data_IF_231341496674
#
_entry.id   IF_231341496674
#
_cell.length_a   1.000
_cell.length_b   1.000
_cell.length_c   1.000
_cell.angle_alpha   90.00
_cell.angle_beta   90.00
_cell.angle_gamma   90.00
#
_symmetry.space_group_name_H-M   'P 1'
#
loop_
_entity.id
_entity.type
_entity.pdbx_description
1 polymer ?
#
# COMPACT_ATOMS: atom_id res chain seq x y z
N UNK A 1 -38.59 -15.08 -60.74
CA UNK A 1 -38.49 -14.12 -59.72
C UNK A 1 -38.46 -14.91 -58.88
N UNK A 2 -36.91 -15.72 -58.20
CA UNK A 2 -36.67 -16.58 -57.30
C UNK A 2 -36.79 -16.09 -56.04
N UNK A 3 -37.09 -16.29 -54.94
CA UNK A 3 -36.61 -16.07 -53.65
C UNK A 3 -35.63 -16.57 -52.81
N UNK A 4 -34.38 -15.85 -51.98
CA UNK A 4 -32.96 -16.35 -52.01
C UNK A 4 -33.22 -16.80 -50.57
N UNK A 5 -32.98 -17.61 -49.72
CA UNK A 5 -32.96 -17.79 -48.25
C UNK A 5 -31.87 -17.11 -47.65
N UNK A 6 -32.10 -16.79 -46.45
CA UNK A 6 -30.46 -15.86 -45.55
C UNK A 6 -29.41 -16.78 -45.72
N UNK A 7 -28.71 -16.50 -45.66
CA UNK A 7 -26.99 -16.63 -45.21
C UNK A 7 -26.57 -17.89 -44.29
N UNK A 8 -25.89 -18.72 -44.24
CA UNK A 8 -25.24 -19.84 -43.54
C UNK A 8 -24.17 -19.34 -42.51
N UNK A 9 -24.43 -18.17 -41.58
CA UNK A 9 -23.47 -17.49 -40.81
C UNK A 9 -22.86 -19.17 -40.04
N UNK A 10 -21.63 -19.63 -40.21
CA UNK A 10 -21.57 -20.34 -39.52
C UNK A 10 -20.19 -20.34 -38.47
N UNK A 11 -20.91 -20.85 -37.33
CA UNK A 11 -20.08 -20.09 -36.25
C UNK A 11 -18.83 -20.57 -35.55
N UNK A 12 -18.01 -19.41 -35.69
CA UNK A 12 -16.17 -20.05 -35.44
C UNK A 12 -16.29 -20.93 -34.67
N UNK A 13 -15.59 -21.79 -34.54
CA UNK A 13 -15.52 -23.17 -33.26
C UNK A 13 -14.71 -22.23 -32.44
N UNK A 14 -15.29 -23.61 -31.52
CA UNK A 14 -14.71 -23.19 -29.70
C UNK A 14 -13.08 -23.10 -29.65
N UNK A 15 -12.06 -22.17 -29.61
CA UNK A 15 -10.93 -21.99 -29.41
C UNK A 15 -10.85 -22.81 -28.09
N UNK A 16 -10.10 -23.75 -28.10
CA UNK A 16 -9.58 -24.30 -27.11
C UNK A 16 -8.86 -23.54 -26.05
N UNK A 17 -10.04 -23.68 -24.94
CA UNK A 17 -9.69 -22.98 -23.38
C UNK A 17 -8.60 -24.19 -23.19
N UNK A 18 -7.42 -23.06 -23.12
CA UNK A 18 -5.93 -23.80 -22.83
C UNK A 18 -6.25 -24.47 -21.20
N UNK A 19 -5.99 -25.24 -21.88
CA UNK A 19 -6.32 -26.97 -20.42
C UNK A 19 -5.22 -26.00 -19.13
N UNK A 20 -5.57 -25.70 -18.18
CA UNK A 20 -4.22 -25.07 -17.04
C UNK A 20 -3.57 -26.54 -17.41
N UNK A 21 -1.86 -25.89 -17.51
CA UNK A 21 -1.03 -26.61 -17.78
C UNK A 21 -0.89 -26.82 -16.22
N UNK A 22 -0.72 -27.70 -15.77
CA UNK A 22 -0.68 -28.65 -14.32
C UNK A 22 1.25 -28.35 -13.85
N UNK A 23 1.01 -27.37 -12.71
CA UNK A 23 2.28 -26.72 -12.64
C UNK A 23 3.12 -28.10 -11.91
N UNK A 24 4.53 -27.99 -12.62
CA UNK A 24 5.81 -28.45 -12.04
C UNK A 24 5.44 -28.69 -10.65
N UNK A 25 5.77 -29.92 -9.67
CA UNK A 25 5.61 -29.91 -8.72
C UNK A 25 6.98 -30.04 -8.31
N UNK A 26 7.63 -30.15 -6.51
CA UNK A 26 9.06 -30.48 -6.34
C UNK A 26 9.06 -32.27 -6.62
N UNK A 27 8.05 -32.77 -6.49
CA UNK A 27 7.54 -34.57 -7.03
C UNK A 27 8.02 -34.95 -8.13
N UNK A 28 7.80 -34.24 -9.02
CA UNK A 28 8.12 -33.77 -10.80
C UNK A 28 9.81 -33.77 -10.71
N UNK A 29 10.26 -32.59 -10.42
CA UNK A 29 11.89 -32.59 -9.88
C UNK A 29 12.44 -33.91 -9.35
N UNK A 30 12.20 -34.46 -8.13
CA UNK A 30 12.56 -35.28 -7.49
C UNK A 30 12.51 -37.07 -8.17
N UNK A 31 11.50 -36.96 -9.48
CA UNK A 31 11.28 -37.78 -10.31
C UNK A 31 12.76 -37.96 -11.32
N UNK A 32 12.80 -36.69 -11.99
CA UNK A 32 13.36 -36.17 -13.21
C UNK A 32 14.96 -36.25 -13.09
N UNK A 33 15.33 -36.04 -11.69
CA UNK A 33 16.82 -36.09 -10.99
C UNK A 33 16.96 -37.26 -10.52
N UNK A 34 15.99 -38.54 -10.32
CA UNK A 34 16.18 -39.61 -9.31
C UNK A 34 16.74 -39.59 -8.25
N UNK A 35 15.89 -38.49 -7.50
CA UNK A 35 16.18 -38.10 -5.86
C UNK A 35 15.03 -37.93 -5.21
N UNK A 36 15.42 -38.23 -3.33
CA UNK A 36 14.15 -38.10 -2.93
C UNK A 36 13.90 -36.75 -2.49
N UNK A 37 12.53 -36.25 -2.72
CA UNK A 37 12.01 -35.02 -2.85
C UNK A 37 12.33 -34.17 -1.51
N UNK A 38 12.75 -34.62 -0.28
CA UNK A 38 13.75 -34.33 0.99
C UNK A 38 15.63 -33.74 0.46
N UNK A 39 15.40 -34.74 -0.56
CA UNK A 39 16.84 -34.25 -0.79
C UNK A 39 17.18 -32.97 -2.00
N UNK A 40 15.56 -32.88 -2.72
CA UNK A 40 15.72 -31.75 -3.50
C UNK A 40 15.26 -30.57 -2.94
N UNK A 41 14.45 -31.05 -2.00
CA UNK A 41 14.15 -29.80 -1.04
C UNK A 41 15.43 -28.95 -0.86
N UNK A 42 16.36 -29.77 0.27
CA UNK A 42 17.57 -29.81 0.93
C UNK A 42 18.88 -28.76 -0.47
N UNK A 43 18.73 -29.34 -1.82
CA UNK A 43 19.58 -29.33 -3.09
C UNK A 43 18.87 -27.21 -2.98
N UNK A 44 17.61 -27.26 -3.28
CA UNK A 44 16.81 -25.98 -3.88
C UNK A 44 16.58 -24.78 -3.06
N UNK A 45 16.84 -24.95 -1.03
CA UNK A 45 17.05 -24.57 -0.65
C UNK A 45 18.15 -23.96 -0.07
N UNK A 46 19.31 -24.50 -0.39
CA UNK A 46 21.17 -24.61 -0.31
C UNK A 46 21.19 -25.07 1.13
N UNK A 47 20.73 -25.90 1.67
CA UNK A 47 20.34 -26.74 2.90
C UNK A 47 21.72 -27.29 2.56
N UNK A 48 22.46 -27.51 4.21
CA UNK A 48 23.72 -28.35 4.32
C UNK A 48 23.62 -30.41 3.92
N UNK A 49 24.60 -30.83 3.41
CA UNK A 49 24.02 -32.29 3.81
C UNK A 49 23.67 -32.70 2.23
N UNK A 50 24.12 -31.84 0.92
CA UNK A 50 23.86 -32.67 -0.43
C UNK A 50 24.96 -32.14 -0.95
N UNK A 51 25.43 -33.25 -1.59
CA UNK A 51 27.02 -33.20 -2.60
C UNK A 51 26.89 -31.76 -3.40
N UNK A 52 27.62 -31.11 -4.11
CA UNK A 52 27.80 -30.17 -5.24
C UNK A 52 27.03 -30.42 -6.32
N UNK A 53 27.03 -31.63 -6.70
CA UNK A 53 27.31 -32.28 -7.95
C UNK A 53 25.96 -32.41 -8.05
N UNK A 54 25.21 -33.46 -6.93
CA UNK A 54 23.95 -33.93 -6.74
C UNK A 54 23.08 -32.25 -6.65
N UNK A 55 23.45 -31.64 -6.06
CA UNK A 55 23.20 -29.68 -6.22
C UNK A 55 22.61 -29.43 -7.52
N UNK A 56 24.12 -29.47 -8.48
CA UNK A 56 23.86 -28.70 -9.48
C UNK A 56 22.81 -29.66 -10.37
N UNK A 57 23.31 -30.82 -9.92
CA UNK A 57 22.13 -31.92 -11.25
C UNK A 57 20.51 -31.62 -10.63
N UNK A 58 20.44 -31.10 -9.29
CA UNK A 58 19.01 -31.00 -9.35
C UNK A 58 18.25 -29.69 -9.89
N UNK A 59 19.26 -28.74 -9.72
CA UNK A 59 18.66 -27.53 -10.01
C UNK A 59 18.96 -27.59 -11.53
N UNK A 60 19.47 -27.76 -12.53
CA UNK A 60 19.53 -28.24 -13.66
C UNK A 60 18.17 -28.80 -14.72
N UNK A 61 17.63 -30.16 -13.80
CA UNK A 61 16.44 -30.81 -13.94
C UNK A 61 15.42 -29.60 -13.60
N UNK A 62 15.16 -28.63 -12.55
CA UNK A 62 14.19 -27.71 -12.01
C UNK A 62 13.98 -26.81 -13.15
N UNK A 63 15.45 -26.04 -13.38
CA UNK A 63 15.28 -25.46 -14.67
C UNK A 63 14.68 -25.91 -15.90
N UNK A 64 15.31 -26.93 -16.15
CA UNK A 64 14.53 -27.87 -17.20
C UNK A 64 13.39 -28.17 -17.24
N UNK A 65 12.91 -28.08 -16.33
CA UNK A 65 11.16 -28.41 -16.10
C UNK A 65 10.83 -27.25 -15.82
N UNK A 66 11.40 -26.09 -16.20
CA UNK A 66 10.41 -24.98 -15.43
C UNK A 66 9.73 -24.97 -14.30
N UNK A 67 10.29 -25.68 -13.02
CA UNK A 67 10.08 -25.71 -11.85
C UNK A 67 10.28 -24.72 -10.69
N UNK A 68 8.94 -23.62 -10.32
CA UNK A 68 9.14 -22.75 -9.71
C UNK A 68 8.80 -22.64 -8.02
N UNK A 69 9.68 -22.51 -7.28
CA UNK A 69 9.30 -22.52 -6.19
C UNK A 69 7.58 -22.14 -5.70
N UNK A 70 6.72 -23.37 -5.26
CA UNK A 70 5.49 -22.94 -4.94
C UNK A 70 5.49 -21.94 -3.58
N UNK A 71 5.37 -20.97 -3.25
CA UNK A 71 5.81 -20.04 -2.52
C UNK A 71 4.50 -20.33 -1.23
N UNK A 72 3.88 -20.21 -1.48
CA UNK A 72 1.70 -21.04 -0.59
C UNK A 72 2.26 -22.40 -0.50
N UNK A 73 2.63 -23.46 -0.89
CA UNK A 73 3.47 -25.17 -0.01
C UNK A 73 4.90 -24.22 0.49
N UNK A 74 5.83 -23.24 0.04
CA UNK A 74 6.79 -22.92 0.98
C UNK A 74 6.79 -22.61 2.29
N UNK A 75 5.72 -21.58 2.22
CA UNK A 75 5.45 -20.66 3.71
C UNK A 75 4.52 -21.49 4.47
N UNK A 76 3.63 -22.32 3.98
CA UNK A 76 3.05 -23.75 4.72
C UNK A 76 4.46 -24.46 5.69
N UNK A 77 5.58 -24.55 5.09
CA UNK A 77 6.69 -25.71 6.13
C UNK A 77 7.65 -24.38 6.69
N UNK A 78 7.73 -23.13 6.05
CA UNK A 78 8.26 -21.80 6.61
C UNK A 78 7.62 -21.00 7.75
N UNK A 79 7.92 -21.05 9.22
CA UNK A 79 7.64 -20.00 9.98
C UNK A 79 7.36 -18.38 9.48
N UNK A 80 8.28 -18.04 8.45
CA UNK A 80 8.83 -16.95 8.01
C UNK A 80 8.15 -16.47 6.09
N UNK A 81 7.69 -15.87 6.26
CA UNK A 81 6.96 -15.62 4.81
C UNK A 81 7.63 -14.80 3.99
N UNK A 82 8.32 -13.74 4.73
CA UNK A 82 8.98 -12.97 3.94
C UNK A 82 8.03 -11.68 3.51
N UNK A 83 7.25 -11.72 3.70
CA UNK A 83 6.39 -11.08 3.37
C UNK A 83 6.08 -9.45 4.09
N UNK A 84 5.71 -8.36 3.31
CA UNK A 84 5.30 -7.34 4.16
C UNK A 84 4.10 -6.55 3.48
N UNK A 85 3.00 -6.80 3.88
CA UNK A 85 1.76 -5.76 3.09
C UNK A 85 1.80 -4.12 3.10
N UNK A 86 1.57 -3.78 2.05
CA UNK A 86 1.70 -2.37 1.99
C UNK A 86 0.02 -2.12 1.68
N UNK A 87 -0.63 -1.18 2.54
CA UNK A 87 -1.79 -1.02 2.44
C UNK A 87 -2.23 0.39 1.87
N UNK A 88 -2.53 1.00 1.13
CA UNK A 88 -2.28 2.23 0.39
C UNK A 88 -3.81 2.89 -0.37
N UNK A 89 -4.56 4.14 -0.48
CA UNK A 89 -5.44 4.37 -1.12
C UNK A 89 -4.68 4.24 -2.61
N UNK A 90 -5.29 3.75 -3.48
CA UNK A 90 -5.14 4.00 -4.39
C UNK A 90 -5.12 5.48 -5.87
N UNK A 91 -6.21 6.38 -4.94
CA UNK A 91 -5.91 7.57 -5.25
C UNK A 91 -5.25 8.22 -5.21
N UNK A 92 -4.62 8.01 -3.79
CA UNK A 92 -3.70 8.91 -2.68
C UNK A 92 -2.36 8.79 -3.87
N UNK A 93 -1.92 9.64 -4.52
CA UNK A 93 -0.56 9.73 -5.68
C UNK A 93 0.51 9.93 -4.63
N UNK A 94 0.68 10.72 -3.90
CA UNK A 94 1.93 10.50 -2.77
C UNK A 94 2.25 9.19 -2.15
N UNK A 95 0.95 8.80 -1.50
CA UNK A 95 0.96 7.08 -0.76
C UNK A 95 1.72 6.05 -2.13
N UNK A 96 1.69 5.96 -3.36
CA UNK A 96 2.34 5.34 -4.34
C UNK A 96 3.81 5.93 -4.73
N UNK A 97 4.11 7.29 -4.40
CA UNK A 97 5.31 7.60 -4.55
C UNK A 97 6.40 7.05 -3.26
N UNK A 98 5.73 6.75 -2.10
CA UNK A 98 6.30 5.90 -1.10
C UNK A 98 7.23 4.23 -1.63
N UNK A 99 6.58 3.69 -2.80
CA UNK A 99 6.50 2.31 -3.31
C UNK A 99 7.68 1.82 -3.72
N UNK A 100 8.40 2.74 -4.32
CA UNK A 100 9.91 2.66 -4.86
C UNK A 100 10.61 2.53 -3.46
N UNK A 101 10.58 3.57 -2.65
CA UNK A 101 11.67 3.33 -1.18
C UNK A 101 11.25 2.23 -0.95
N UNK A 102 9.60 2.27 -0.32
CA UNK A 102 9.77 0.16 0.32
C UNK A 102 10.10 -0.68 -0.03
N UNK A 103 10.14 -0.90 -1.90
CA UNK A 103 10.61 -2.22 -1.94
C UNK A 103 12.17 -1.80 -2.06
N UNK A 104 12.98 -0.51 -2.77
CA UNK A 104 14.37 -0.52 -2.08
C UNK A 104 14.58 -0.99 -0.61
N UNK A 105 14.09 -0.63 0.14
CA UNK A 105 14.01 -1.17 2.01
C UNK A 105 13.63 -2.50 2.38
N UNK A 106 12.44 -2.60 1.42
CA UNK A 106 12.15 -4.75 1.51
C UNK A 106 13.61 -5.75 1.03
N UNK A 107 13.61 -5.09 -0.62
CA UNK A 107 14.87 -5.68 -0.95
C UNK A 107 16.64 -5.63 -0.16
N UNK A 108 16.94 -4.40 0.62
CA UNK A 108 17.91 -4.68 1.00
C UNK A 108 17.55 -5.58 2.71
N UNK A 109 16.56 -5.97 3.23
CA UNK A 109 16.34 -7.12 4.33
C UNK A 109 16.09 -8.60 3.67
N UNK A 110 16.03 -8.49 2.08
CA UNK A 110 15.46 -9.91 1.84
C UNK A 110 13.79 -10.18 2.15
N UNK A 111 12.97 -8.94 1.82
CA UNK A 111 11.81 -8.84 1.99
C UNK A 111 11.03 -8.33 0.80
N UNK A 112 9.81 -9.32 0.46
CA UNK A 112 9.10 -8.76 -0.40
C UNK A 112 7.80 -8.24 0.01
N UNK A 113 7.43 -7.00 -1.06
CA UNK A 113 6.51 -6.18 -0.55
C UNK A 113 5.41 -6.47 -1.48
N UNK A 114 3.83 -6.97 -0.74
CA UNK A 114 2.86 -7.07 -1.11
C UNK A 114 2.24 -5.74 -0.99
N UNK A 115 1.51 -5.14 -2.50
CA UNK A 115 0.86 -4.07 -2.35
C UNK A 115 -1.05 -4.70 -2.15
N UNK A 116 -1.61 -3.63 -1.65
CA UNK A 116 -2.67 -3.67 -1.14
C UNK A 116 -3.30 -2.61 -1.23
N UNK A 117 -4.13 -2.48 -2.83
CA UNK A 117 -4.08 -1.29 -2.79
C UNK A 117 -6.24 -0.79 -2.62
N UNK A 118 -6.87 0.14 -1.60
CA UNK A 118 -7.83 0.52 -0.90
C UNK A 118 -8.89 1.22 -1.96
N UNK A 119 -9.81 1.15 -2.63
CA UNK A 119 -10.38 1.86 -3.71
C UNK A 119 -11.90 2.55 -2.86
N UNK A 120 -12.60 3.15 -3.64
CA UNK A 120 -13.99 3.59 -3.60
C UNK A 120 -14.91 2.03 -3.72
N UNK A 121 -14.55 1.15 -3.74
CA UNK A 121 -15.27 0.01 -4.25
C UNK A 121 -14.71 -1.61 -3.23
N UNK A 122 -13.33 -1.21 -3.01
CA UNK A 122 -12.28 -1.92 -2.42
C UNK A 122 -11.84 -2.05 -1.36
N UNK A 123 -12.02 -1.66 0.29
CA UNK A 123 -12.09 -0.79 1.34
C UNK A 123 -10.90 -1.37 1.81
N UNK A 124 -10.32 -0.37 2.44
CA UNK A 124 -8.45 -0.70 3.39
C UNK A 124 -8.91 -2.21 4.50
N UNK A 125 -10.26 -2.54 4.81
CA UNK A 125 -10.35 -3.18 5.83
C UNK A 125 -9.76 -4.46 5.03
N UNK A 126 -10.73 -4.87 3.69
CA UNK A 126 -10.51 -5.83 2.74
C UNK A 126 -8.89 -5.91 2.75
N UNK A 127 -8.25 -4.93 2.22
CA UNK A 127 -6.82 -5.33 2.00
C UNK A 127 -5.88 -5.47 2.90
N UNK A 128 -6.27 -5.12 4.43
CA UNK A 128 -5.84 -5.99 5.49
C UNK A 128 -5.85 -7.16 5.76
N UNK A 129 -7.47 -7.87 5.66
CA UNK A 129 -7.72 -9.05 5.19
C UNK A 129 -6.85 -10.19 4.21
N UNK A 130 -6.60 -9.58 3.19
CA UNK A 130 -5.88 -9.51 1.82
C UNK A 130 -4.66 -9.96 2.33
N UNK A 131 -3.93 -9.51 3.09
CA UNK A 131 -2.22 -9.19 3.47
C UNK A 131 -1.83 -10.31 5.08
N UNK A 132 -3.50 -10.37 5.81
CA UNK A 132 -3.07 -11.63 6.28
C UNK A 132 -3.06 -12.88 6.12
N UNK A 133 -4.53 -13.08 5.11
CA UNK A 133 -4.43 -14.26 4.12
C UNK A 133 -3.69 -14.71 3.67
N UNK A 134 -2.69 -13.43 2.91
CA UNK A 134 -1.45 -13.97 2.34
C UNK A 134 -0.53 -13.72 3.19
N UNK A 135 -0.56 -13.80 4.52
CA UNK A 135 0.52 -14.47 5.43
C UNK A 135 1.85 -13.10 5.49
N UNK A 136 1.09 -12.17 5.21
CA UNK A 136 2.31 -10.76 5.45
C UNK A 136 2.67 -10.89 7.11
N UNK A 137 3.73 -10.85 7.36
CA UNK A 137 4.61 -11.31 8.73
C UNK A 137 4.65 -9.48 9.56
N UNK A 138 4.28 -8.74 8.33
CA UNK A 138 4.17 -7.48 9.00
C UNK A 138 3.25 -6.44 8.12
N UNK A 139 2.54 -5.93 8.10
CA UNK A 139 1.46 -4.82 8.07
C UNK A 139 1.66 -3.50 8.15
N UNK A 140 1.99 -2.71 6.44
CA UNK A 140 2.16 -1.26 7.09
C UNK A 140 0.71 -0.67 6.46
N UNK A 141 -0.25 0.40 7.11
CA UNK A 141 -0.87 1.05 6.57
C UNK A 141 -0.49 2.35 6.71
N UNK A 142 -1.24 3.44 5.68
CA UNK A 142 -0.42 4.93 5.34
C UNK A 142 -1.80 5.62 5.63
N UNK A 143 -1.74 6.53 6.26
CA UNK A 143 -3.06 7.41 6.41
C UNK A 143 -4.42 6.47 6.38
N UNK A 144 -4.39 5.47 7.36
CA UNK A 144 -5.56 5.00 7.50
C UNK A 144 -6.78 5.11 8.29
N UNK A 145 -7.83 4.64 7.66
CA UNK A 145 -9.01 5.08 8.45
C UNK A 145 -9.65 4.68 9.70
N UNK A 146 -8.69 3.19 9.66
CA UNK A 146 -8.97 2.42 11.37
C UNK A 146 -9.13 3.23 12.20
N UNK A 147 -10.14 2.59 13.21
CA UNK A 147 -10.12 3.47 14.52
C UNK A 147 -8.66 2.92 15.42
N UNK A 148 -8.50 3.47 16.80
CA UNK A 148 -7.09 3.00 17.05
C UNK A 148 -7.65 2.10 17.64
N UNK A 149 -9.05 1.21 18.09
CA UNK A 149 -9.21 -0.21 18.85
C UNK A 149 -8.70 -1.42 17.63
N UNK A 150 -9.17 -0.62 16.62
CA UNK A 150 -9.03 -1.91 15.39
C UNK A 150 -7.37 -1.74 15.21
N UNK A 151 -7.00 -0.81 14.94
CA UNK A 151 -5.02 -0.82 14.89
C UNK A 151 -4.88 -1.64 16.25
N UNK A 152 -4.96 -1.80 17.54
CA UNK A 152 -4.53 -2.30 18.55
C UNK A 152 -5.08 -3.66 18.25
N UNK A 153 -5.88 -3.82 18.30
CA UNK A 153 -6.57 -5.68 17.44
C UNK A 153 -5.55 -6.33 16.66
N UNK A 154 -5.59 -5.71 15.79
CA UNK A 154 -4.34 -6.08 14.40
C UNK A 154 -3.35 -6.10 14.53
N UNK A 155 -2.41 -5.08 15.85
CA UNK A 155 -1.54 -5.12 16.05
C UNK A 155 -0.67 -6.49 17.07
N UNK A 156 -2.12 -7.15 18.17
CA UNK A 156 -2.02 -8.19 18.58
C UNK A 156 -1.66 -9.45 17.47
N UNK A 157 -2.26 -9.05 16.36
CA UNK A 157 -2.63 -10.66 15.52
C UNK A 157 -1.14 -10.09 14.41
N UNK A 158 -1.01 -9.43 14.18
CA UNK A 158 0.56 -8.76 13.28
C UNK A 158 1.58 -7.79 13.43
N UNK A 159 2.12 -7.37 13.71
CA UNK A 159 3.08 -6.27 13.76
C UNK A 159 2.65 -5.03 12.44
N UNK A 160 2.64 -4.17 13.26
CA UNK A 160 1.65 -2.90 12.33
C UNK A 160 2.89 -1.83 12.77
N UNK A 161 2.33 -0.84 11.66
CA UNK A 161 3.19 0.12 11.60
C UNK A 161 2.45 1.04 10.63
N UNK A 162 1.81 2.23 11.32
CA UNK A 162 1.16 3.79 10.72
C UNK A 162 1.86 4.39 10.39
N UNK A 163 1.88 4.67 8.96
CA UNK A 163 2.11 5.62 8.18
C UNK A 163 1.79 7.05 7.82
N UNK A 164 2.11 7.56 8.11
CA UNK A 164 1.53 9.17 7.64
C UNK A 164 0.65 9.88 9.01
N UNK A 165 -0.09 8.89 9.85
CA UNK A 165 -1.22 9.08 10.66
C UNK A 165 -0.67 8.73 12.06
N UNK A 166 -0.59 10.21 12.98
CA UNK A 166 -0.65 10.08 14.21
C UNK A 166 -1.43 8.97 15.03
N UNK A 167 -1.13 8.04 15.72
CA UNK A 167 -2.06 7.35 16.38
C UNK A 167 -1.55 6.68 17.98
N UNK A 168 -2.64 6.68 18.90
CA UNK A 168 -1.95 6.31 20.37
C UNK A 168 -2.52 5.28 20.79
N UNK A 169 -2.22 3.78 19.85
CA UNK A 169 -2.72 3.15 19.76
C UNK A 169 -1.82 1.47 20.53
N UNK A 170 -1.58 0.75 21.50
CA UNK A 170 -0.92 0.04 21.80
C UNK A 170 -0.57 -0.86 20.61
N UNK A 171 0.90 -1.35 20.63
CA UNK A 171 1.86 -2.52 19.56
C UNK A 171 1.78 -1.73 18.25
N UNK A 172 0.99 -0.73 17.63
CA UNK A 172 1.58 -0.25 17.22
C UNK A 172 2.59 1.04 16.70
N UNK A 173 3.20 0.36 16.11
CA UNK A 173 4.36 1.32 15.59
C UNK A 173 4.58 2.87 14.95
N UNK A 174 4.44 3.97 14.94
CA UNK A 174 4.35 4.72 14.18
C UNK A 174 5.33 5.79 13.72
N UNK A 175 5.29 6.36 12.42
CA UNK A 175 6.40 6.90 11.53
C UNK A 175 5.47 7.98 10.91
N UNK A 176 5.59 9.43 11.26
CA UNK A 176 4.80 10.47 10.67
C UNK A 176 5.48 11.84 10.71
N UNK A 177 5.19 12.18 10.15
CA UNK A 177 5.84 13.93 9.94
C UNK A 177 5.55 14.84 11.04
N UNK A 178 6.28 16.26 11.32
CA UNK A 178 6.11 16.68 12.34
C UNK A 178 4.83 17.48 12.11
N UNK A 179 3.79 17.40 11.31
CA UNK A 179 2.87 18.56 11.19
C UNK A 179 2.71 20.01 11.41
N UNK A 180 2.97 19.75 13.08
CA UNK A 180 3.02 21.24 14.01
C UNK A 180 4.38 21.94 13.53
N UNK A 181 5.41 21.15 13.46
CA UNK A 181 6.50 22.09 13.04
C UNK A 181 6.29 22.75 11.68
N UNK A 182 6.05 21.41 10.53
CA UNK A 182 6.14 21.69 9.20
C UNK A 182 4.98 23.01 8.93
N UNK A 183 3.87 23.37 9.01
CA UNK A 183 2.38 24.19 9.31
C UNK A 183 2.64 25.57 10.26
N UNK A 184 3.83 25.62 11.51
CA UNK A 184 4.46 26.49 11.94
C UNK A 184 5.61 27.35 11.21
N UNK A 185 6.15 26.62 10.55
CA UNK A 185 7.38 27.05 9.50
C UNK A 185 6.41 27.73 8.11
N UNK A 186 5.45 26.98 7.92
CA UNK A 186 5.03 28.06 6.80
C UNK A 186 4.03 28.93 6.37
N UNK A 187 3.05 29.74 8.29
CA UNK A 187 2.82 30.24 8.89
C UNK A 187 3.76 31.60 9.08
N UNK A 188 4.56 31.16 9.22
CA UNK A 188 5.63 31.95 10.01
C UNK A 188 6.41 32.54 8.64
N UNK A 189 6.63 32.01 7.97
CA UNK A 189 7.28 32.36 6.34
C UNK A 189 6.55 33.02 5.44
N UNK A 190 4.51 33.27 5.40
CA UNK A 190 4.07 33.93 5.03
C UNK A 190 3.79 35.24 5.80
N UNK A 191 4.03 34.72 7.40
CA UNK A 191 3.97 36.01 8.31
C UNK A 191 4.80 37.36 8.07
N UNK A 192 6.15 36.69 7.31
CA UNK A 192 7.39 37.33 7.40
C UNK A 192 7.26 38.05 6.00
N UNK A 193 6.84 37.32 5.27
CA UNK A 193 5.99 38.12 3.68
C UNK A 193 5.18 39.37 3.72
N UNK A 194 4.83 39.52 4.91
CA UNK A 194 3.77 41.06 5.51
C UNK A 194 2.50 40.12 5.19
N UNK A 195 2.09 39.00 4.98
CA UNK A 195 0.75 38.43 5.64
C UNK A 195 0.42 38.69 6.68
N UNK A 196 -1.17 39.00 6.54
CA UNK A 196 -1.47 38.86 8.01
C UNK A 196 -3.15 37.78 8.09
N UNK A 197 -3.95 38.03 6.64
CA UNK A 197 -4.72 37.13 6.71
C UNK A 197 -4.20 35.90 5.48
N UNK A 198 -4.21 34.28 6.61
CA UNK A 198 -3.71 33.47 6.19
C UNK A 198 -4.93 32.51 6.22
N UNK A 199 -5.18 31.77 5.34
CA UNK A 199 -5.98 30.55 5.45
C UNK A 199 -5.69 29.30 5.05
N UNK A 200 -6.49 28.18 5.61
CA UNK A 200 -5.86 26.86 5.75
C UNK A 200 -6.83 26.52 4.98
N UNK A 201 -6.67 25.58 3.63
CA UNK A 201 -7.44 24.71 2.82
C UNK A 201 -7.15 22.98 3.68
N UNK A 202 -8.28 22.66 4.59
CA UNK A 202 -7.91 21.59 4.88
C UNK A 202 -8.24 20.17 4.56
N UNK A 203 -8.14 18.85 5.04
CA UNK A 203 -8.53 17.55 4.34
C UNK A 203 -9.75 17.57 4.52
N UNK A 204 -10.76 18.02 5.04
CA UNK A 204 -12.49 17.80 5.13
C UNK A 204 -12.32 16.46 6.74
N UNK A 205 -13.66 16.66 6.82
CA UNK A 205 -14.10 16.12 7.97
C UNK A 205 -13.95 14.39 8.12
N UNK A 206 -14.36 13.94 6.92
CA UNK A 206 -13.77 12.62 6.30
C UNK A 206 -12.33 11.93 6.29
N UNK A 207 -11.44 12.82 6.46
CA UNK A 207 -9.92 12.58 6.78
C UNK A 207 -9.37 12.95 8.14
N UNK A 208 -8.63 11.18 8.83
CA UNK A 208 -8.58 11.33 10.32
C UNK A 208 -7.24 12.47 10.31
N UNK A 209 -6.75 12.65 9.36
CA UNK A 209 -5.22 14.08 9.52
C UNK A 209 -5.77 15.38 9.51
N UNK A 210 -6.86 15.78 8.88
CA UNK A 210 -7.35 16.71 9.00
C UNK A 210 -7.47 17.72 10.13
N UNK A 211 -7.75 16.93 11.59
CA UNK A 211 -7.83 17.84 12.44
C UNK A 211 -6.65 18.29 13.13
N UNK A 212 -5.88 17.25 13.09
CA UNK A 212 -4.43 17.61 13.83
C UNK A 212 -4.28 18.71 12.95
N UNK A 213 -3.98 19.10 11.91
CA UNK A 213 -3.17 19.96 10.95
C UNK A 213 -4.16 21.09 10.92
N UNK A 214 -5.49 21.34 11.02
CA UNK A 214 -6.45 22.82 11.28
C UNK A 214 -5.36 23.23 12.73
N UNK A 215 -5.77 22.10 13.60
CA UNK A 215 -5.17 22.35 15.37
C UNK A 215 -3.93 23.08 15.11
N UNK A 216 -2.96 22.46 14.57
CA UNK A 216 -1.12 23.06 14.09
C UNK A 216 -1.22 24.16 13.61
N UNK A 217 -2.19 24.61 12.21
CA UNK A 217 -2.32 25.74 11.79
C UNK A 217 -2.85 26.64 12.71
N UNK A 218 -3.91 26.82 13.67
CA UNK A 218 -4.63 27.61 14.67
C UNK A 218 -3.63 28.16 15.48
N UNK A 219 -2.77 27.09 15.92
CA UNK A 219 -1.44 27.28 16.76
C UNK A 219 -0.15 28.23 16.33
N UNK A 220 -0.37 28.07 15.07
CA UNK A 220 0.78 28.67 14.42
C UNK A 220 0.66 30.03 13.90
N UNK A 221 -0.95 30.66 13.33
CA UNK A 221 -1.29 31.78 13.87
C UNK A 221 -1.25 32.54 15.01
N UNK A 222 -1.81 31.80 16.06
CA UNK A 222 -1.47 32.29 17.41
C UNK A 222 -0.19 32.80 17.70
N UNK A 223 0.75 31.94 17.44
CA UNK A 223 1.87 32.18 17.53
C UNK A 223 2.43 33.26 16.98
N UNK A 224 2.12 33.74 15.63
CA UNK A 224 2.21 34.92 15.11
C UNK A 224 1.37 36.19 15.74
N UNK A 225 0.53 35.84 16.61
CA UNK A 225 -0.58 37.12 17.09
C UNK A 225 -1.65 37.56 16.02
N UNK A 226 -2.02 36.16 15.22
CA UNK A 226 -2.82 36.21 13.75
C UNK A 226 -4.01 35.82 13.98
N UNK A 227 -4.22 35.11 15.12
CA UNK A 227 -5.52 34.19 15.68
C UNK A 227 -6.81 35.03 15.37
N UNK A 228 -7.05 35.75 15.36
CA UNK A 228 -7.91 36.80 15.07
C UNK A 228 -8.49 36.53 13.66
N UNK A 229 -7.73 36.37 12.64
CA UNK A 229 -7.69 36.36 11.29
C UNK A 229 -7.79 34.65 10.57
N UNK A 230 -7.36 33.85 11.40
CA UNK A 230 -6.87 32.19 11.35
C UNK A 230 -8.76 31.89 10.67
N UNK A 231 -8.45 31.19 9.48
CA UNK A 231 -9.81 30.51 8.73
C UNK A 231 -9.52 29.02 8.28
N UNK A 232 -10.34 28.24 8.92
CA UNK A 232 -9.95 26.81 8.10
C UNK A 232 -10.80 26.60 7.15
N UNK A 233 -10.91 26.37 6.01
CA UNK A 233 -11.65 25.99 4.81
C UNK A 233 -11.53 24.57 4.56
N UNK A 234 -12.88 23.93 4.49
CA UNK A 234 -12.78 22.49 3.64
C UNK A 234 -12.21 22.52 2.75
N UNK A 235 -11.07 21.69 2.58
CA UNK A 235 -10.45 22.00 1.46
C UNK A 235 -10.27 20.36 0.45
N UNK A 236 -11.03 19.14 1.13
CA UNK A 236 -10.70 17.85 0.38
C UNK A 236 -9.49 17.05 0.36
N UNK A 237 -9.22 16.41 -0.44
CA UNK A 237 -8.09 15.28 -0.56
C UNK A 237 -7.70 15.18 -1.83
N UNK A 238 -8.72 15.73 -3.21
CA UNK A 238 -8.16 15.35 -4.34
C UNK A 238 -8.13 16.72 -5.38
N UNK A 239 -7.44 16.80 -6.46
CA UNK A 239 -7.41 17.93 -7.24
C UNK A 239 -9.18 18.49 -6.95
N UNK A 240 -10.15 18.15 -7.83
CA UNK A 240 -11.26 18.73 -7.77
C UNK A 240 -11.99 19.32 -6.51
N UNK A 241 -11.59 18.65 -5.40
CA UNK A 241 -12.25 19.37 -4.30
C UNK A 241 -11.24 20.87 -3.79
N UNK A 242 -9.83 20.81 -4.25
CA UNK A 242 -8.75 21.81 -4.19
C UNK A 242 -9.46 23.11 -5.05
N UNK A 243 -9.61 23.23 -6.37
CA UNK A 243 -10.89 23.46 -7.06
C UNK A 243 -12.19 24.24 -6.20
N UNK A 244 -12.87 23.27 -5.42
CA UNK A 244 -14.03 23.71 -4.73
C UNK A 244 -13.50 24.71 -3.97
N UNK A 245 -12.64 24.24 -2.85
CA UNK A 245 -12.12 25.15 -1.53
C UNK A 245 -11.77 26.34 -2.53
N UNK A 246 -11.04 26.96 -3.56
CA UNK A 246 -10.36 27.97 -4.02
C UNK A 246 -11.76 28.84 -4.32
N UNK A 247 -12.96 28.20 -4.66
CA UNK A 247 -13.96 28.74 -5.02
C UNK A 247 -14.63 29.21 -3.14
N UNK A 248 -14.69 27.98 -2.29
CA UNK A 248 -15.43 28.87 -0.90
C UNK A 248 -13.90 29.93 -0.35
N UNK A 249 -13.16 30.14 -0.78
CA UNK A 249 -12.07 30.96 -0.20
C UNK A 249 -12.28 32.25 -1.27
N UNK A 250 -12.73 32.31 -2.40
CA UNK A 250 -12.90 33.53 -3.13
C UNK A 250 -14.35 34.08 -2.32
N UNK A 251 -15.29 33.25 -1.71
CA UNK A 251 -16.69 33.97 -1.28
C UNK A 251 -16.17 34.86 0.02
N UNK A 252 -15.33 34.57 0.37
CA UNK A 252 -14.98 34.72 1.96
C UNK A 252 -14.55 36.71 2.10
N UNK A 253 -15.16 37.00 2.97
CA UNK A 253 -14.84 38.27 3.20
C UNK A 253 -14.65 38.48 4.51
N UNK A 254 -13.00 38.86 5.12
CA UNK A 254 -12.41 39.51 3.59
C UNK A 254 -11.53 38.54 3.25
N UNK A 255 -11.02 38.86 1.72
CA UNK A 255 -10.17 37.92 1.25
C UNK A 255 -8.90 37.28 2.24
N UNK A 256 -8.27 36.41 1.75
CA UNK A 256 -6.74 36.26 2.37
C UNK A 256 -5.99 36.51 1.30
N UNK A 257 -4.75 37.20 2.02
CA UNK A 257 -3.72 37.19 1.09
C UNK A 257 -2.47 36.21 0.91
N UNK A 258 -2.96 35.15 1.40
CA UNK A 258 -2.54 33.97 1.50
C UNK A 258 -3.01 32.94 1.44
N UNK A 259 -2.94 31.41 1.37
CA UNK A 259 -3.67 30.43 1.31
C UNK A 259 -2.47 29.54 1.59
N UNK A 260 -2.72 28.47 2.63
CA UNK A 260 -1.91 27.38 2.68
C UNK A 260 -2.95 25.90 2.59
#
# INVERSE_FOLDING_TARGET
MHATAPDDARVPGDAERPVPRRRVTIRDVARASFTSVATVSVALSGGAGVAAETRAHVQEMADRLGWRPNRYASNLRKTDSRLIGFVCEVEQVFQMGLVDSLYVAAQRKGLELVLAGATAHHDERTCVDESLRARCQAIILTGSGLTEAEMSELAGAVPLVSLCRLVHAPGVNVVVSDDRMGLGQAVDHLSQLGHRRIYYADGGPAYPLAASRSNAYLSAMDACGLGDNARVIEGGNTAADGVRAAGRVLDCKPLPTAVI
#
